data_IF_918357833062
#
_entry.id   IF_918357833062
#
_cell.length_a   1.000
_cell.length_b   1.000
_cell.length_c   1.000
_cell.angle_alpha   90.00
_cell.angle_beta   90.00
_cell.angle_gamma   90.00
#
_symmetry.space_group_name_H-M   'P 1'
#
loop_
_entity.id
_entity.type
_entity.pdbx_description
1 polymer ?
#
# COMPACT_ATOMS: atom_id res chain seq x y z
N UNK A 1 -29.76 9.64 22.23
CA UNK A 1 -30.95 10.07 21.18
C UNK A 1 -31.64 8.81 21.74
N UNK A 2 -32.44 8.26 23.01
CA UNK A 2 -32.90 7.28 23.33
C UNK A 2 -34.25 6.50 22.10
N UNK A 3 -33.70 6.02 21.54
CA UNK A 3 -34.88 5.47 20.60
C UNK A 3 -35.10 3.95 21.40
N UNK A 4 -36.39 3.96 21.41
CA UNK A 4 -37.43 3.00 22.30
C UNK A 4 -36.73 1.58 21.54
N UNK A 5 -35.90 0.59 22.03
CA UNK A 5 -35.62 -0.63 21.47
C UNK A 5 -36.09 -1.31 20.78
N UNK A 6 -38.04 -1.69 21.79
CA UNK A 6 -39.29 -2.34 20.99
C UNK A 6 -39.40 -1.34 19.59
N UNK A 7 -39.30 -0.07 19.66
CA UNK A 7 -39.72 0.23 18.12
C UNK A 7 -38.52 0.04 17.18
N UNK A 8 -37.31 -0.35 17.17
CA UNK A 8 -36.23 -0.68 16.49
C UNK A 8 -36.37 -2.18 15.97
N UNK A 9 -36.58 -2.80 16.96
CA UNK A 9 -36.71 -4.68 16.34
C UNK A 9 -38.10 -4.26 15.24
N UNK A 10 -38.94 -3.94 15.40
CA UNK A 10 -39.83 -3.67 14.41
C UNK A 10 -39.62 -3.03 12.84
N UNK A 11 -38.20 -2.39 13.18
CA UNK A 11 -37.80 -1.75 12.06
C UNK A 11 -36.64 -1.83 11.23
N UNK A 12 -36.18 -3.28 11.93
CA UNK A 12 -34.97 -4.39 11.18
C UNK A 12 -35.69 -4.75 10.26
N UNK A 13 -36.79 -5.37 9.75
CA UNK A 13 -37.35 -5.64 8.55
C UNK A 13 -37.54 -4.50 7.68
N UNK A 14 -37.62 -3.07 8.02
CA UNK A 14 -37.59 -2.23 7.09
C UNK A 14 -36.38 -1.76 6.87
N UNK A 15 -34.74 -2.44 7.16
CA UNK A 15 -33.60 -2.02 6.85
C UNK A 15 -33.44 -2.74 5.13
N UNK A 16 -33.07 -1.58 4.17
CA UNK A 16 -32.83 -1.77 2.67
C UNK A 16 -31.25 -2.41 2.62
N UNK A 17 -30.68 -3.03 1.71
CA UNK A 17 -30.08 -3.40 1.33
C UNK A 17 -29.36 -2.75 -0.23
N UNK A 18 -28.48 -2.00 -0.06
CA UNK A 18 -27.62 -1.95 -1.44
C UNK A 18 -26.18 -2.48 -1.72
N UNK A 19 -25.80 -2.73 -3.25
CA UNK A 19 -24.94 -3.03 -3.14
C UNK A 19 -23.53 -2.67 -4.32
N UNK A 20 -22.43 -1.77 -3.69
CA UNK A 20 -21.86 -1.07 -3.88
C UNK A 20 -20.72 -2.52 -5.27
N UNK A 21 -20.53 -2.12 -6.57
CA UNK A 21 -19.71 -2.96 -7.59
C UNK A 21 -17.99 -2.57 -7.06
N UNK A 22 -17.28 -3.83 -7.12
CA UNK A 22 -15.78 -3.53 -7.04
C UNK A 22 -15.45 -3.89 -8.60
N UNK A 23 -14.28 -2.77 -8.95
CA UNK A 23 -13.66 -3.41 -10.43
C UNK A 23 -12.62 -4.45 -9.96
N UNK A 24 -11.55 -4.69 -10.99
CA UNK A 24 -10.81 -5.29 -11.20
C UNK A 24 -9.76 -4.45 -11.99
N UNK A 25 -8.56 -4.29 -11.64
CA UNK A 25 -7.25 -3.92 -12.56
C UNK A 25 -7.04 -4.73 -13.59
N UNK A 26 -6.78 -6.09 -13.78
CA UNK A 26 -6.74 -7.21 -14.82
C UNK A 26 -7.82 -7.17 -15.84
N UNK A 27 -9.10 -7.26 -15.58
CA UNK A 27 -10.24 -7.32 -16.44
C UNK A 27 -10.84 -6.20 -17.02
N UNK A 28 -10.82 -4.96 -15.67
CA UNK A 28 -11.89 -3.87 -15.89
C UNK A 28 -13.18 -4.53 -15.83
N UNK A 29 -13.52 -5.19 -15.11
CA UNK A 29 -14.81 -5.82 -14.61
C UNK A 29 -15.36 -5.70 -13.30
N UNK A 30 -16.22 -6.02 -13.10
CA UNK A 30 -16.99 -6.30 -11.87
C UNK A 30 -16.65 -7.76 -11.61
N UNK A 31 -15.88 -8.00 -10.35
CA UNK A 31 -15.48 -8.94 -9.43
C UNK A 31 -16.13 -9.32 -8.59
N UNK A 32 -16.80 -8.31 -7.96
CA UNK A 32 -17.11 -8.37 -6.41
C UNK A 32 -18.24 -7.21 -6.40
N UNK A 33 -18.77 -7.45 -5.02
CA UNK A 33 -20.03 -6.22 -4.29
C UNK A 33 -19.61 -6.59 -3.41
N UNK A 34 -19.99 -4.78 -2.27
CA UNK A 34 -19.91 -4.62 -0.70
C UNK A 34 -21.12 -4.48 -0.93
N UNK A 35 -21.64 -5.10 0.49
CA UNK A 35 -23.02 -5.06 1.22
C UNK A 35 -22.99 -3.58 1.78
N UNK A 36 -23.98 -2.55 1.81
CA UNK A 36 -24.49 -1.40 2.71
C UNK A 36 -25.68 -1.68 2.71
N UNK A 37 -26.11 -1.82 3.78
CA UNK A 37 -26.87 -1.99 4.97
C UNK A 37 -27.88 -0.10 5.06
N UNK A 38 -28.89 -0.20 4.65
CA UNK A 38 -29.31 1.29 5.34
C UNK A 38 -30.68 1.27 6.10
N UNK A 39 -31.03 2.09 6.68
CA UNK A 39 -32.41 2.21 7.15
C UNK A 39 -32.54 3.99 6.82
N UNK A 40 -33.80 4.18 6.51
CA UNK A 40 -34.25 5.12 6.43
C UNK A 40 -35.90 6.02 7.07
N UNK A 41 -35.96 6.67 8.16
CA UNK A 41 -36.94 7.20 9.46
C UNK A 41 -37.03 8.64 9.02
N UNK A 42 -38.25 8.86 8.31
CA UNK A 42 -38.93 10.20 8.43
C UNK A 42 -38.22 11.20 8.03
N UNK A 43 -37.35 10.78 6.97
CA UNK A 43 -36.15 11.88 5.97
C UNK A 43 -34.78 11.73 6.80
N UNK A 44 -34.45 10.89 7.43
CA UNK A 44 -33.17 10.41 7.68
C UNK A 44 -32.32 9.08 7.91
N UNK A 45 -31.23 9.08 6.90
CA UNK A 45 -30.95 7.68 6.41
C UNK A 45 -29.46 7.12 7.31
N UNK A 46 -29.41 6.24 8.39
CA UNK A 46 -28.59 5.97 9.35
C UNK A 46 -28.00 4.44 8.06
N UNK A 47 -26.78 4.24 8.11
CA UNK A 47 -26.04 2.94 8.07
C UNK A 47 -26.18 2.33 8.69
N UNK A 48 -26.34 1.27 8.56
CA UNK A 48 -26.26 -0.19 9.41
C UNK A 48 -25.06 -0.44 10.28
N UNK A 49 -23.95 -0.42 9.56
CA UNK A 49 -23.03 -0.69 9.94
C UNK A 49 -22.40 0.51 10.87
N UNK A 50 -22.79 1.68 10.72
CA UNK A 50 -22.31 2.94 12.23
C UNK A 50 -23.26 2.00 13.37
N UNK A 51 -24.56 1.77 13.13
CA UNK A 51 -25.33 1.41 14.08
C UNK A 51 -24.84 0.41 14.99
N UNK A 52 -24.16 -0.33 14.42
CA UNK A 52 -23.47 -1.86 15.05
C UNK A 52 -22.55 -1.56 16.42
N UNK A 53 -21.77 -0.27 16.16
CA UNK A 53 -20.99 0.30 17.34
C UNK A 53 -21.72 1.13 17.83
N UNK A 54 -22.31 1.67 17.78
CA UNK A 54 -23.27 2.37 18.95
C UNK A 54 -23.45 1.98 20.96
N UNK A 55 -22.74 1.94 20.83
CA UNK A 55 -22.86 1.88 22.36
C UNK A 55 -24.49 2.27 23.35
N UNK A 56 -25.03 3.03 22.50
CA UNK A 56 -26.28 2.92 23.15
C UNK A 56 -27.34 2.60 23.16
N UNK A 57 -27.32 1.12 22.12
CA UNK A 57 -28.17 0.02 21.43
C UNK A 57 -27.46 -1.07 22.48
N UNK A 58 -28.35 -1.80 23.14
CA UNK A 58 -27.95 -3.05 23.57
C UNK A 58 -26.81 -4.16 22.71
N UNK A 59 -25.71 -4.79 23.05
CA UNK A 59 -25.08 -5.72 22.43
C UNK A 59 -25.79 -6.73 21.18
N UNK A 60 -26.47 -7.05 21.95
CA UNK A 60 -27.66 -8.27 21.51
C UNK A 60 -28.40 -8.03 20.20
N UNK A 61 -28.66 -6.76 20.48
CA UNK A 61 -29.61 -6.00 19.57
C UNK A 61 -28.84 -5.79 18.01
N UNK A 62 -27.15 -5.18 18.64
CA UNK A 62 -26.68 -4.94 17.59
C UNK A 62 -26.06 -6.04 17.05
N UNK A 63 -26.20 -7.20 17.63
CA UNK A 63 -25.83 -8.73 16.57
C UNK A 63 -26.84 -8.94 16.02
N UNK A 64 -27.76 -8.75 16.36
CA UNK A 64 -29.29 -9.40 15.76
C UNK A 64 -28.98 -8.30 14.50
N UNK A 65 -28.76 -7.23 14.64
CA UNK A 65 -29.09 -5.95 13.34
C UNK A 65 -27.68 -6.52 12.54
N UNK A 66 -26.71 -6.68 12.81
CA UNK A 66 -25.67 -7.11 12.03
C UNK A 66 -26.28 -8.53 11.47
N UNK A 67 -26.35 -9.74 11.71
CA UNK A 67 -27.17 -10.54 11.16
C UNK A 67 -28.13 -11.13 9.81
N UNK A 68 -28.66 -9.61 10.48
CA UNK A 68 -30.49 -9.42 9.49
C UNK A 68 -29.55 -9.13 8.73
N UNK A 69 -28.63 -7.89 8.79
CA UNK A 69 -28.11 -7.35 7.47
C UNK A 69 -27.81 -8.85 6.74
N UNK A 70 -26.77 -9.27 7.14
CA UNK A 70 -25.89 -10.05 6.38
C UNK A 70 -27.14 -11.35 5.44
N UNK A 71 -28.15 -11.72 6.43
CA UNK A 71 -29.23 -12.93 6.03
C UNK A 71 -30.06 -12.18 5.15
N UNK A 72 -30.19 -10.82 4.79
CA UNK A 72 -30.74 -10.13 3.84
C UNK A 72 -30.14 -9.94 2.33
N UNK A 73 -28.51 -9.56 2.71
CA UNK A 73 -27.87 -9.79 1.66
C UNK A 73 -27.54 -10.62 0.99
N UNK A 74 -27.29 -11.71 1.53
CA UNK A 74 -27.26 -13.24 1.47
C UNK A 74 -28.21 -13.34 0.65
N UNK A 75 -29.58 -13.58 1.09
CA UNK A 75 -30.53 -13.60 0.14
C UNK A 75 -31.09 -13.04 -1.18
N UNK A 76 -30.98 -11.88 -1.03
CA UNK A 76 -30.71 -10.54 -2.52
C UNK A 76 -29.57 -11.37 -3.23
N UNK A 77 -28.60 -11.82 -2.72
CA UNK A 77 -27.16 -11.65 -3.56
C UNK A 77 -27.09 -13.39 -4.53
N UNK A 78 -28.29 -14.08 -3.70
CA UNK A 78 -27.79 -15.87 -4.20
C UNK A 78 -27.78 -16.23 -5.53
N UNK A 79 -28.39 -15.55 -6.34
CA UNK A 79 -28.56 -15.89 -7.34
C UNK A 79 -27.18 -15.32 -8.05
N UNK A 80 -26.48 -13.65 -8.24
CA UNK A 80 -25.54 -13.74 -8.56
C UNK A 80 -24.11 -14.01 -8.04
N UNK A 81 -23.60 -15.03 -6.67
CA UNK A 81 -23.13 -15.52 -6.10
C UNK A 81 -22.74 -16.85 -7.07
N UNK A 82 -24.21 -17.34 -7.05
CA UNK A 82 -23.89 -18.69 -7.52
C UNK A 82 -23.83 -18.72 -9.22
N UNK A 83 -24.23 -17.92 -9.62
CA UNK A 83 -24.60 -17.98 -11.38
C UNK A 83 -23.03 -17.38 -11.80
N UNK A 84 -22.54 -15.90 -11.33
CA UNK A 84 -21.64 -15.73 -11.77
C UNK A 84 -20.38 -15.49 -10.94
N UNK A 85 -19.71 -16.47 -10.31
CA UNK A 85 -19.23 -16.31 -9.65
C UNK A 85 -18.57 -14.83 -9.01
N UNK A 86 -19.44 -14.00 -8.50
CA UNK A 86 -18.86 -12.55 -8.35
C UNK A 86 -18.99 -12.78 -6.74
N UNK A 87 -17.84 -12.36 -6.54
CA UNK A 87 -17.93 -12.32 -4.34
C UNK A 87 -18.34 -11.04 -4.13
N UNK A 88 -19.01 -11.68 -2.78
CA UNK A 88 -19.28 -10.39 -2.01
C UNK A 88 -18.54 -9.78 -0.71
N UNK A 89 -18.82 -9.31 -0.57
CA UNK A 89 -18.00 -8.20 1.20
C UNK A 89 -18.49 -8.02 1.92
N UNK A 90 -19.08 -8.30 3.07
CA UNK A 90 -20.52 -8.80 3.90
C UNK A 90 -19.31 -7.37 5.05
N UNK A 91 -19.99 -6.78 5.68
CA UNK A 91 -19.44 -6.10 7.25
C UNK A 91 -19.26 -7.22 8.12
N UNK A 92 -18.45 -6.79 8.83
CA UNK A 92 -18.42 -7.75 10.32
C UNK A 92 -17.87 -7.02 11.31
N UNK A 93 -18.36 -6.63 12.30
CA UNK A 93 -17.83 -6.13 13.30
C UNK A 93 -17.18 -6.69 14.59
N UNK A 94 -15.67 -6.73 14.05
CA UNK A 94 -14.81 -7.76 15.28
C UNK A 94 -15.28 -7.53 16.71
N UNK A 95 -16.10 -6.53 17.20
CA UNK A 95 -16.43 -6.67 18.63
C UNK A 95 -17.66 -7.73 18.59
N UNK A 96 -18.38 -7.46 17.68
CA UNK A 96 -19.95 -8.38 18.27
C UNK A 96 -19.67 -9.49 17.93
N UNK A 97 -18.36 -10.16 16.31
CA UNK A 97 -18.16 -11.32 16.44
C UNK A 97 -17.64 -12.09 17.89
N UNK A 98 -16.74 -11.59 18.53
CA UNK A 98 -16.46 -12.13 19.79
C UNK A 98 -17.57 -12.60 21.15
N UNK A 99 -19.09 -11.82 20.82
CA UNK A 99 -19.89 -12.54 21.56
C UNK A 99 -19.61 -13.68 22.06
N UNK A 100 -19.69 -14.46 20.68
CA UNK A 100 -19.45 -15.79 20.72
C UNK A 100 -18.80 -16.65 20.02
N UNK A 101 -17.67 -16.04 19.93
CA UNK A 101 -16.78 -16.67 18.78
C UNK A 101 -16.56 -16.78 17.76
N UNK A 102 -17.74 -15.93 16.92
CA UNK A 102 -17.85 -16.12 15.48
C UNK A 102 -19.01 -17.25 15.33
N UNK A 103 -20.06 -17.82 16.35
CA UNK A 103 -20.82 -19.19 16.21
C UNK A 103 -21.71 -18.78 15.37
N UNK A 104 -22.55 -17.34 15.61
CA UNK A 104 -23.85 -17.15 15.06
C UNK A 104 -23.51 -16.55 13.88
N UNK A 105 -22.53 -15.87 13.31
CA UNK A 105 -22.43 -14.97 12.05
C UNK A 105 -21.87 -16.35 11.00
N UNK A 106 -20.87 -17.39 11.47
CA UNK A 106 -20.93 -18.67 10.99
C UNK A 106 -21.68 -19.34 10.33
N UNK A 107 -22.89 -19.52 11.67
CA UNK A 107 -24.39 -20.58 11.55
C UNK A 107 -24.94 -19.79 10.29
N UNK A 108 -25.04 -18.89 10.25
CA UNK A 108 -25.71 -17.92 9.53
C UNK A 108 -25.22 -17.94 7.87
N UNK A 109 -23.88 -18.17 7.69
CA UNK A 109 -23.52 -17.85 6.50
C UNK A 109 -23.76 -19.81 6.24
N UNK A 110 -23.47 -20.90 7.06
CA UNK A 110 -23.69 -22.32 6.51
C UNK A 110 -24.95 -22.33 6.57
N UNK A 111 -26.24 -21.66 6.86
CA UNK A 111 -27.76 -21.92 6.91
C UNK A 111 -28.06 -21.43 5.41
N UNK A 112 -27.54 -20.15 5.05
CA UNK A 112 -28.21 -19.17 3.59
C UNK A 112 -27.12 -19.91 2.43
N UNK A 113 -26.01 -20.06 2.70
CA UNK A 113 -25.01 -21.10 1.21
C UNK A 113 -24.03 -22.32 1.71
N UNK A 114 -24.17 -22.48 0.16
CA UNK A 114 -23.04 -23.98 0.51
C UNK A 114 -21.88 -23.95 0.97
N UNK A 115 -21.17 -24.49 1.56
CA UNK A 115 -19.40 -24.10 1.90
C UNK A 115 -18.57 -23.93 0.80
N UNK A 116 -19.39 -24.77 -0.10
CA UNK A 116 -18.05 -24.67 -1.60
C UNK A 116 -18.28 -23.45 -2.39
N UNK A 117 -19.10 -22.03 -1.83
CA UNK A 117 -19.39 -20.67 -2.54
C UNK A 117 -18.67 -19.85 -1.49
N UNK A 118 -17.83 -20.50 -0.10
CA UNK A 118 -17.20 -19.53 1.45
C UNK A 118 -16.50 -19.02 0.45
N UNK A 119 -15.49 -19.68 -0.58
CA UNK A 119 -14.51 -18.59 -1.26
C UNK A 119 -14.53 -17.48 -1.91
N UNK A 120 -16.19 -17.14 -2.01
CA UNK A 120 -16.31 -16.22 -2.53
C UNK A 120 -16.50 -14.65 -1.88
N UNK A 121 -16.44 -15.20 -0.08
CA UNK A 121 -16.92 -14.31 0.70
C UNK A 121 -15.87 -13.43 1.10
N UNK A 122 -16.10 -12.36 1.52
CA UNK A 122 -14.71 -11.44 2.30
C UNK A 122 -15.63 -11.09 3.46
N UNK A 123 -15.14 -11.59 4.72
CA UNK A 123 -15.58 -10.16 5.77
C UNK A 123 -14.88 -9.31 5.68
N UNK A 124 -15.35 -8.14 5.63
CA UNK A 124 -14.77 -6.46 6.12
C UNK A 124 -14.61 -6.49 7.48
N UNK A 125 -13.35 -6.20 7.71
CA UNK A 125 -13.02 -6.12 9.57
C UNK A 125 -12.67 -4.94 9.60
N UNK A 126 -12.89 -3.53 10.38
CA UNK A 126 -12.15 -2.70 10.66
C UNK A 126 -11.95 -2.74 11.96
N UNK A 127 -10.44 -3.36 11.71
CA UNK A 127 -9.64 -4.11 12.67
C UNK A 127 -9.20 -3.15 13.97
N UNK A 128 -8.95 -1.75 13.36
CA UNK A 128 -8.96 -0.44 14.30
C UNK A 128 -9.91 -0.45 15.50
N UNK A 129 -10.83 -0.85 15.53
CA UNK A 129 -12.25 -0.79 15.81
C UNK A 129 -12.60 -1.90 16.99
N UNK A 130 -11.27 -3.02 17.32
CA UNK A 130 -11.51 -4.08 17.91
C UNK A 130 -11.06 -3.41 19.40
N UNK A 131 -11.58 -3.67 20.54
CA UNK A 131 -11.09 -3.23 22.21
C UNK A 131 -11.00 -4.52 22.86
N UNK A 132 -10.74 -5.34 22.31
CA UNK A 132 -10.64 -6.73 22.78
C UNK A 132 -8.88 -7.02 22.86
N UNK A 133 -9.03 -8.68 22.81
CA UNK A 133 -7.67 -9.19 23.07
C UNK A 133 -7.51 -9.79 21.26
N UNK A 134 -6.76 -9.37 20.56
CA UNK A 134 -6.08 -9.61 19.14
C UNK A 134 -5.38 -10.62 18.91
N UNK A 135 -5.15 -11.57 20.05
CA UNK A 135 -4.75 -13.47 20.08
C UNK A 135 -6.08 -13.72 20.09
N UNK A 136 -7.15 -13.57 21.01
CA UNK A 136 -8.23 -14.24 21.12
C UNK A 136 -9.29 -13.79 19.60
N UNK A 137 -8.99 -13.02 19.20
CA UNK A 137 -9.69 -12.71 17.93
C UNK A 137 -9.23 -13.54 16.91
N UNK A 138 -7.94 -13.83 16.88
CA UNK A 138 -7.39 -14.67 15.74
C UNK A 138 -8.15 -16.23 15.53
N UNK A 139 -8.74 -16.67 16.71
CA UNK A 139 -9.03 -18.02 17.00
C UNK A 139 -10.12 -18.00 15.52
N UNK A 140 -11.52 -17.33 15.84
CA UNK A 140 -12.78 -17.58 14.94
C UNK A 140 -12.73 -17.14 13.41
N UNK A 141 -11.65 -16.16 13.70
CA UNK A 141 -11.13 -15.68 12.26
C UNK A 141 -10.46 -17.09 11.61
N UNK A 142 -9.59 -17.50 12.20
CA UNK A 142 -9.04 -18.52 11.61
C UNK A 142 -9.52 -19.73 11.22
N UNK A 143 -10.66 -19.98 12.34
CA UNK A 143 -11.71 -21.14 12.29
C UNK A 143 -12.40 -21.05 11.12
N UNK A 144 -12.76 -19.56 10.58
CA UNK A 144 -13.97 -19.17 9.29
C UNK A 144 -12.80 -19.47 8.23
N UNK A 145 -11.93 -18.60 7.82
CA UNK A 145 -10.79 -19.22 7.25
C UNK A 145 -10.39 -20.44 6.95
N UNK A 146 -10.70 -21.58 7.54
CA UNK A 146 -10.79 -22.86 7.25
C UNK A 146 -11.61 -23.69 6.37
N UNK A 147 -12.81 -22.72 6.06
CA UNK A 147 -13.44 -22.88 4.98
C UNK A 147 -13.64 -21.93 3.87
N UNK A 148 -12.86 -21.59 3.42
CA UNK A 148 -12.21 -20.68 2.06
C UNK A 148 -12.74 -19.31 2.65
N UNK A 149 -13.27 -18.34 3.45
CA UNK A 149 -13.54 -17.44 3.88
C UNK A 149 -12.64 -16.50 3.78
N UNK A 150 -12.54 -15.50 3.31
CA UNK A 150 -11.08 -14.66 2.98
C UNK A 150 -11.58 -13.14 3.70
N UNK A 151 -10.74 -12.69 4.02
CA UNK A 151 -10.50 -11.64 5.16
C UNK A 151 -10.15 -10.34 4.05
N UNK A 152 -11.05 -9.37 4.59
CA UNK A 152 -10.64 -7.55 3.92
C UNK A 152 -10.31 -6.87 5.18
N UNK A 153 -9.51 -6.07 5.47
CA UNK A 153 -9.61 -5.25 6.28
C UNK A 153 -9.37 -4.00 5.83
N UNK A 154 -10.28 -3.36 6.44
CA UNK A 154 -11.21 -1.71 6.53
C UNK A 154 -10.34 -0.81 6.93
N UNK A 155 -10.05 0.40 6.19
CA UNK A 155 -9.16 1.75 6.68
C UNK A 155 -7.87 1.42 6.71
N UNK A 156 -7.38 0.91 5.61
CA UNK A 156 -5.75 0.61 6.07
C UNK A 156 -4.79 1.83 6.16
N UNK A 157 -4.17 2.27 6.71
CA UNK A 157 -3.52 3.96 7.22
C UNK A 157 -2.38 3.82 7.68
N UNK A 158 -2.37 4.97 8.27
CA UNK A 158 -1.39 5.44 9.04
C UNK A 158 -1.84 5.15 10.73
N UNK A 159 -2.57 4.52 10.70
CA UNK A 159 -3.07 4.71 12.55
C UNK A 159 -3.26 2.98 12.28
N UNK A 160 -2.65 2.36 11.34
CA UNK A 160 -2.82 0.92 11.73
C UNK A 160 -1.84 0.42 12.09
N UNK A 161 -2.13 -1.08 12.61
CA UNK A 161 -1.02 -1.26 13.15
C UNK A 161 -0.41 -3.05 12.03
N UNK A 162 0.84 -3.52 11.68
CA UNK A 162 1.77 -3.84 10.93
C UNK A 162 1.39 -5.33 11.64
N UNK A 163 1.71 -5.49 13.49
CA UNK A 163 1.28 -7.10 13.75
C UNK A 163 -0.14 -7.46 13.79
N UNK A 164 -1.06 -6.56 13.81
CA UNK A 164 -2.55 -6.66 13.75
C UNK A 164 -2.56 -6.94 12.19
N UNK A 165 -2.20 -6.40 11.20
CA UNK A 165 -2.40 -6.96 10.07
C UNK A 165 -2.19 -8.59 9.47
N UNK A 166 -0.85 -9.05 9.99
CA UNK A 166 -0.16 -9.57 9.79
C UNK A 166 -0.96 -10.85 10.50
N UNK A 167 -1.48 -10.76 11.87
CA UNK A 167 -2.26 -11.62 12.11
C UNK A 167 -3.50 -12.28 11.74
N UNK A 168 -4.62 -11.53 11.12
CA UNK A 168 -5.39 -11.76 10.32
C UNK A 168 -5.24 -12.54 8.83
N UNK A 169 -4.06 -12.37 8.19
CA UNK A 169 -3.60 -13.16 7.59
C UNK A 169 -4.38 -13.02 5.88
N UNK A 170 -4.77 -11.12 5.98
CA UNK A 170 -5.91 -10.61 5.03
C UNK A 170 -5.90 -11.13 3.42
N UNK A 171 -6.63 -11.31 2.59
CA UNK A 171 -6.88 -11.08 1.32
C UNK A 171 -6.80 -9.47 0.88
N UNK A 172 -7.17 -8.99 1.18
CA UNK A 172 -7.37 -7.60 0.88
C UNK A 172 -7.31 -6.45 2.21
N UNK A 173 -6.58 -5.62 1.75
CA UNK A 173 -6.04 -4.46 2.49
C UNK A 173 -7.06 -3.29 1.67
N UNK A 174 -8.14 -2.61 2.45
CA UNK A 174 -8.58 -1.53 1.81
C UNK A 174 -8.62 -0.35 2.50
N UNK A 175 -7.92 1.09 1.18
CA UNK A 175 -7.35 1.99 1.88
C UNK A 175 -8.29 2.85 1.65
N UNK A 176 -8.87 3.73 1.88
CA UNK A 176 -9.98 5.32 1.56
C UNK A 176 -8.98 6.33 0.77
N UNK A 177 -9.52 6.66 -0.42
CA UNK A 177 -8.65 7.84 -0.98
C UNK A 177 -8.63 8.95 -0.22
N UNK A 178 -9.47 8.83 0.43
CA UNK A 178 -9.86 10.59 1.26
C UNK A 178 -8.54 10.70 2.59
N UNK A 179 -8.43 9.61 3.07
CA UNK A 179 -6.83 9.35 4.56
C UNK A 179 -5.95 10.03 3.60
N UNK A 180 -5.98 9.79 1.93
CA UNK A 180 -4.83 10.04 1.57
C UNK A 180 -4.70 11.94 1.56
N UNK A 181 -4.16 12.27 2.49
CA UNK A 181 -3.58 13.82 2.65
C UNK A 181 -3.25 14.55 0.92
N UNK A 182 -3.98 14.80 0.37
CA UNK A 182 -3.40 15.34 -1.43
C UNK A 182 -2.14 16.41 -1.46
N UNK A 183 -1.64 17.21 -0.04
CA UNK A 183 -0.39 17.76 -0.06
C UNK A 183 0.56 17.13 0.37
N UNK A 184 0.50 15.79 0.75
CA UNK A 184 1.35 14.85 1.23
C UNK A 184 1.79 13.60 0.19
N UNK A 185 0.90 13.57 -1.15
CA UNK A 185 1.24 13.11 -2.39
C UNK A 185 2.26 12.76 -3.24
N UNK A 186 2.93 13.93 -2.84
CA UNK A 186 4.52 13.73 -3.04
C UNK A 186 5.79 12.84 -2.35
N UNK A 187 6.34 11.86 -2.76
CA UNK A 187 7.34 11.02 -2.65
C UNK A 187 7.16 10.60 -0.94
N UNK A 188 6.61 11.00 -0.31
CA UNK A 188 6.66 11.33 1.30
C UNK A 188 5.30 10.75 2.31
N UNK A 189 5.11 9.40 1.51
CA UNK A 189 4.05 8.91 2.68
C UNK A 189 4.76 7.53 3.12
N UNK A 190 5.28 7.26 3.94
CA UNK A 190 6.18 5.78 4.11
C UNK A 190 5.38 4.90 4.30
N UNK A 191 4.31 5.21 5.39
CA UNK A 191 3.40 4.45 5.66
C UNK A 191 2.80 3.84 4.68
N UNK A 192 2.26 4.52 3.52
CA UNK A 192 1.57 3.49 2.19
C UNK A 192 2.72 2.82 1.01
N UNK A 193 4.03 3.19 1.25
CA UNK A 193 4.86 2.44 0.28
C UNK A 193 5.47 1.11 1.73
N UNK A 194 5.06 1.46 2.84
CA UNK A 194 4.97 0.30 3.76
C UNK A 194 4.24 -0.94 3.52
N UNK A 195 2.87 -0.43 3.63
CA UNK A 195 1.59 -0.90 3.24
C UNK A 195 1.87 -2.07 2.12
N UNK A 196 2.16 -1.05 1.21
CA UNK A 196 2.10 -1.88 -0.63
C UNK A 196 3.25 -2.87 -0.38
N UNK A 197 4.11 -2.86 -0.01
CA UNK A 197 5.15 -3.61 0.39
C UNK A 197 5.24 -4.98 0.82
N UNK A 198 4.16 -4.43 2.06
CA UNK A 198 3.81 -5.95 3.34
C UNK A 198 2.61 -6.58 2.12
N UNK A 199 2.07 -5.76 1.44
CA UNK A 199 1.03 -6.27 0.60
C UNK A 199 1.24 -7.46 -0.40
N UNK A 200 2.35 -6.92 -0.58
CA UNK A 200 3.05 -7.69 -1.97
C UNK A 200 3.74 -8.86 -1.23
N UNK A 201 4.17 -8.66 0.28
CA UNK A 201 5.20 -10.11 0.66
C UNK A 201 4.21 -10.99 1.60
N UNK A 202 3.13 -10.37 1.96
CA UNK A 202 2.46 -11.13 2.33
C UNK A 202 0.82 -11.70 1.24
N UNK A 203 1.30 -11.81 0.01
CA UNK A 203 0.33 -11.80 -0.98
C UNK A 203 -1.54 -11.57 -1.03
N UNK A 204 -1.81 -10.26 -0.41
CA UNK A 204 -2.40 -9.07 0.02
C UNK A 204 -2.74 -8.28 -1.45
N UNK A 205 -4.16 -8.49 -1.59
CA UNK A 205 -4.04 -7.15 -2.76
C UNK A 205 -4.82 -5.96 -2.19
N UNK A 206 -4.56 -4.83 -2.89
CA UNK A 206 -5.12 -3.78 -2.53
C UNK A 206 -6.18 -3.29 -3.23
N UNK A 207 -7.01 -2.33 -2.21
CA UNK A 207 -8.53 -2.35 -2.66
C UNK A 207 -8.48 -0.81 -2.37
N UNK A 208 -9.09 -0.09 -3.18
CA UNK A 208 -8.89 1.38 -2.99
C UNK A 208 -10.62 2.16 -3.34
N UNK A 209 -10.67 2.81 -1.91
CA UNK A 209 -12.09 2.92 -2.17
C UNK A 209 -12.51 3.78 -2.29
N UNK A 210 -13.94 4.61 -1.84
CA UNK A 210 -14.22 6.68 -1.64
C UNK A 210 -14.02 6.67 -3.35
N UNK A 211 -13.81 6.45 -3.94
CA UNK A 211 -12.97 6.84 -5.44
C UNK A 211 -13.92 7.67 -6.04
N UNK A 212 -13.97 8.81 -6.07
CA UNK A 212 -15.09 9.90 -6.73
C UNK A 212 -14.11 10.90 -8.12
N UNK A 213 -13.23 10.77 -8.54
CA UNK A 213 -12.40 11.66 -9.70
C UNK A 213 -11.90 10.51 -10.39
N UNK A 214 -11.08 10.64 -11.58
CA UNK A 214 -10.52 10.30 -12.25
C UNK A 214 -8.75 10.21 -11.97
N UNK A 215 -8.60 11.65 -11.14
CA UNK A 215 -7.60 11.55 -10.38
C UNK A 215 -7.15 10.38 -9.60
N UNK A 216 -8.03 10.44 -8.98
CA UNK A 216 -8.04 9.63 -7.34
C UNK A 216 -8.06 8.21 -7.82
N UNK A 217 -8.39 7.53 -9.20
CA UNK A 217 -8.61 6.53 -9.54
C UNK A 217 -6.97 6.19 -10.53
N UNK A 218 -6.85 7.13 -10.87
CA UNK A 218 -5.05 7.46 -11.67
C UNK A 218 -4.30 7.01 -10.34
N UNK A 219 -4.40 7.66 -9.32
CA UNK A 219 -3.30 7.39 -8.40
C UNK A 219 -3.50 6.14 -7.88
N UNK A 220 -4.42 5.65 -7.11
CA UNK A 220 -4.62 4.06 -6.99
C UNK A 220 -4.56 3.21 -7.87
N UNK A 221 -4.71 3.18 -8.84
CA UNK A 221 -3.86 2.41 -10.28
C UNK A 221 -2.21 2.38 -9.80
N UNK A 222 -1.66 3.72 -10.05
CA UNK A 222 -0.28 3.99 -10.36
C UNK A 222 -0.06 3.11 -8.91
N UNK A 223 -0.65 3.17 -7.48
CA UNK A 223 -0.50 2.65 -6.56
C UNK A 223 -0.44 1.13 -5.74
N UNK A 224 -0.68 0.27 -7.07
CA UNK A 224 -0.40 -1.08 -6.95
C UNK A 224 -1.85 -0.99 -6.45
N UNK A 225 -2.85 -0.44 -6.83
CA UNK A 225 -4.51 -1.27 -6.84
C UNK A 225 -4.71 -2.17 -7.62
N UNK A 226 -5.47 -3.13 -7.16
CA UNK A 226 -6.05 -4.59 -8.04
C UNK A 226 -7.65 -3.86 -7.62
N UNK A 227 -8.00 -3.69 -6.81
CA UNK A 227 -9.59 -3.37 -6.97
C UNK A 227 -9.76 -2.47 -6.16
N UNK A 228 -11.25 -1.73 -7.46
CA UNK A 228 -11.50 -0.28 -7.51
C UNK A 228 -12.96 0.09 -6.93
N UNK A 229 -13.39 0.92 -5.93
CA UNK A 229 -15.19 0.84 -5.59
C UNK A 229 -14.56 2.55 -5.24
N UNK A 230 -16.04 2.84 -5.60
CA UNK A 230 -16.61 4.54 -5.39
C UNK A 230 -17.44 4.96 -6.46
N UNK A 231 -18.18 6.18 -6.07
CA UNK A 231 -18.84 6.63 -6.73
C UNK A 231 -18.61 7.40 -8.02
N UNK A 232 -17.44 7.34 -8.45
CA UNK A 232 -16.82 8.18 -10.38
C UNK A 232 -17.00 6.38 -11.18
N UNK A 233 -16.55 5.47 -10.76
CA UNK A 233 -17.07 4.01 -11.09
C UNK A 233 -18.43 3.79 -11.20
N UNK A 234 -18.64 3.23 -10.23
CA UNK A 234 -20.28 2.92 -9.98
C UNK A 234 -21.07 3.35 -8.65
N UNK A 235 -22.17 4.02 -8.29
CA UNK A 235 -22.84 4.00 -7.41
C UNK A 235 -23.60 2.64 -6.63
N UNK A 236 -23.32 3.03 -5.23
CA UNK A 236 -24.35 1.81 -4.67
C UNK A 236 -25.81 1.71 -5.26
N UNK A 237 -26.14 0.50 -5.66
CA UNK A 237 -27.84 0.30 -6.24
C UNK A 237 -28.10 -1.14 -5.36
N UNK A 238 -29.90 -1.16 -5.02
CA UNK A 238 -30.22 -2.32 -4.89
C UNK A 238 -30.86 -3.59 -6.03
N UNK A 239 -30.15 -2.98 -7.32
CA UNK A 239 -29.93 -4.19 -8.59
C UNK A 239 -28.24 -4.31 -8.90
N UNK A 240 -28.31 -5.53 -9.10
CA UNK A 240 -27.22 -6.36 -9.82
C UNK A 240 -27.21 -5.43 -11.39
N UNK A 241 -25.80 -5.71 -11.80
CA UNK A 241 -25.71 -5.14 -13.55
C UNK A 241 -24.65 -5.98 -13.96
N UNK A 242 -24.17 -6.18 -15.41
CA UNK A 242 -23.47 -6.75 -15.81
C UNK A 242 -22.51 -6.72 -16.05
N UNK A 243 -21.22 -7.45 -15.20
CA UNK A 243 -20.33 -7.20 -14.84
C UNK A 243 -19.11 -6.36 -15.52
N UNK A 244 -19.26 -6.82 -17.03
CA UNK A 244 -18.63 -5.68 -18.04
C UNK A 244 -19.66 -4.57 -18.28
N UNK A 245 -20.13 -3.97 -17.55
CA UNK A 245 -20.93 -2.06 -17.79
C UNK A 245 -19.82 -1.13 -17.84
N UNK A 246 -18.79 -1.29 -17.23
CA UNK A 246 -17.53 -0.06 -17.13
C UNK A 246 -16.81 -0.72 -18.29
N UNK A 247 -16.74 -1.38 -18.53
CA UNK A 247 -15.11 -2.35 -19.38
C UNK A 247 -14.48 -2.09 -20.56
N UNK A 248 -15.48 -1.64 -20.94
CA UNK A 248 -14.47 -0.24 -21.96
C UNK A 248 -14.36 1.17 -21.60
N UNK A 249 -14.85 1.97 -20.81
CA UNK A 249 -14.50 3.26 -20.85
C UNK A 249 -13.18 2.82 -19.09
N UNK A 250 -12.92 1.90 -18.41
CA UNK A 250 -12.00 1.56 -17.71
C UNK A 250 -10.53 1.54 -18.53
N UNK A 251 -10.94 0.38 -19.19
CA UNK A 251 -9.98 -0.16 -20.24
C UNK A 251 -9.19 1.45 -21.04
N UNK A 252 -10.09 2.39 -21.24
CA UNK A 252 -9.36 3.53 -22.36
C UNK A 252 -8.58 4.18 -21.18
N UNK A 253 -9.53 4.72 -19.82
CA UNK A 253 -8.90 4.97 -18.64
C UNK A 253 -7.08 4.54 -18.48
N UNK A 254 -7.43 3.31 -18.43
CA UNK A 254 -6.15 3.07 -18.25
C UNK A 254 -5.32 2.77 -19.12
N UNK A 255 -5.33 2.70 -20.30
CA UNK A 255 -4.55 3.18 -21.50
C UNK A 255 -3.76 4.52 -21.48
N UNK A 256 -4.62 5.63 -20.55
CA UNK A 256 -4.21 7.00 -20.92
C UNK A 256 -3.12 6.90 -19.62
N UNK A 257 -3.40 5.93 -18.39
CA UNK A 257 -2.70 6.20 -17.27
C UNK A 257 -1.19 5.49 -17.77
N UNK A 258 -1.40 4.55 -18.35
CA UNK A 258 0.22 3.29 -18.75
C UNK A 258 0.44 4.43 -19.71
N UNK A 259 0.32 4.89 -20.72
CA UNK A 259 0.74 6.01 -21.53
C UNK A 259 1.45 7.23 -20.80
N UNK A 260 0.58 7.96 -19.65
CA UNK A 260 1.06 9.11 -19.17
C UNK A 260 2.49 8.10 -18.11
N UNK A 261 2.18 7.34 -17.70
CA UNK A 261 3.35 7.04 -16.73
C UNK A 261 4.85 6.45 -17.11
N UNK A 262 4.57 5.68 -18.34
CA UNK A 262 5.44 5.32 -19.24
C UNK A 262 6.10 6.44 -19.87
N UNK A 263 5.92 7.60 -19.92
CA UNK A 263 6.37 8.74 -20.55
C UNK A 263 7.23 9.34 -19.59
N UNK A 264 6.51 9.18 -18.20
CA UNK A 264 7.14 9.67 -17.16
C UNK A 264 8.71 9.11 -16.45
N UNK A 265 8.44 7.75 -17.00
CA UNK A 265 9.25 7.18 -16.67
C UNK A 265 10.44 6.84 -17.36
N UNK A 266 10.49 7.01 -18.67
CA UNK A 266 11.38 6.93 -20.21
C UNK A 266 12.16 8.45 -19.62
N UNK A 267 11.81 9.32 -19.29
CA UNK A 267 12.25 10.65 -19.06
C UNK A 267 13.22 10.57 -17.93
N UNK A 268 12.59 10.01 -16.74
CA UNK A 268 13.36 9.90 -15.42
C UNK A 268 14.61 9.17 -15.68
N UNK A 269 14.11 8.02 -16.35
CA UNK A 269 15.23 6.89 -17.02
C UNK A 269 16.41 7.59 -17.82
N UNK A 270 16.45 8.17 -18.68
CA UNK A 270 17.39 8.81 -19.45
C UNK A 270 18.12 9.83 -18.53
N UNK A 271 17.21 10.52 -17.80
CA UNK A 271 18.39 12.10 -16.52
C UNK A 271 18.97 11.03 -16.08
N UNK A 272 18.41 9.57 -15.29
CA UNK A 272 19.49 8.62 -14.47
C UNK A 272 20.49 8.12 -15.30
N UNK A 273 20.46 7.93 -16.74
CA UNK A 273 21.76 7.85 -17.31
C UNK A 273 22.38 8.40 -17.64
N UNK A 274 22.03 9.46 -18.08
CA UNK A 274 23.03 10.83 -18.38
C UNK A 274 23.84 11.19 -16.87
N UNK A 275 22.88 11.22 -15.66
CA UNK A 275 23.40 11.32 -14.33
C UNK A 275 25.04 10.14 -14.19
N UNK A 276 24.58 8.96 -14.09
CA UNK A 276 26.09 7.68 -14.12
C UNK A 276 26.64 8.28 -15.16
N UNK A 277 26.38 8.41 -16.77
CA UNK A 277 27.68 8.27 -17.47
C UNK A 277 28.71 10.01 -17.26
N UNK A 278 28.10 11.00 -16.38
CA UNK A 278 28.56 11.92 -15.97
C UNK A 278 29.39 12.00 -14.85
N UNK A 279 29.22 11.15 -13.86
CA UNK A 279 29.70 10.64 -12.68
C UNK A 279 30.83 9.75 -13.38
N UNK A 280 30.66 8.81 -14.12
CA UNK A 280 31.60 7.58 -14.63
C UNK A 280 32.61 8.11 -15.20
N UNK A 281 32.38 9.51 -16.57
CA UNK A 281 33.54 9.90 -16.87
C UNK A 281 34.15 11.05 -16.09
N UNK A 282 33.66 11.74 -14.93
CA UNK A 282 34.60 12.44 -13.80
C UNK A 282 35.75 11.46 -13.00
N UNK A 283 34.89 10.26 -12.87
CA UNK A 283 35.66 9.26 -12.11
C UNK A 283 36.93 8.71 -12.97
N UNK A 284 36.43 8.52 -13.96
CA UNK A 284 37.92 8.24 -15.19
C UNK A 284 38.86 9.08 -15.51
N UNK A 285 38.67 10.73 -15.78
CA UNK A 285 39.44 11.11 -15.73
C UNK A 285 39.90 11.49 -14.41
N UNK A 286 39.84 11.40 -13.50
CA UNK A 286 40.33 12.05 -12.54
C UNK A 286 41.06 10.50 -11.49
N UNK A 287 40.95 9.28 -11.77
CA UNK A 287 41.71 7.88 -11.26
C UNK A 287 41.55 8.28 -9.62
N UNK A 288 40.83 8.09 -8.71
CA UNK A 288 40.83 8.88 -7.74
C UNK A 288 41.55 7.78 -6.86
N UNK A 289 42.03 7.58 -5.86
CA UNK A 289 42.98 6.88 -5.21
C UNK A 289 42.39 6.38 -3.41
N UNK A 290 42.60 5.55 -2.63
CA UNK A 290 41.72 5.81 -1.19
C UNK A 290 42.85 6.21 -0.84
N UNK A 291 43.90 6.42 -1.25
CA UNK A 291 45.55 6.93 0.38
C UNK A 291 46.00 8.11 -0.43
N UNK A 292 45.08 9.19 -1.25
CA UNK A 292 45.00 10.10 -2.21
C UNK A 292 44.23 11.41 -1.94
N UNK A 293 44.42 12.05 -0.73
CA UNK A 293 43.39 13.14 -0.23
C UNK A 293 43.23 14.06 -1.48
N UNK A 294 44.52 14.25 -2.28
CA UNK A 294 44.95 15.35 -3.82
C UNK A 294 43.96 14.98 -4.61
N UNK A 295 44.00 13.84 -5.37
CA UNK A 295 42.84 13.32 -6.19
C UNK A 295 42.16 12.97 -5.94
N UNK A 296 41.37 12.50 -4.09
CA UNK A 296 39.96 12.91 -4.00
C UNK A 296 39.40 14.17 -3.72
N UNK A 297 40.13 15.24 -3.74
CA UNK A 297 40.01 16.42 -3.45
C UNK A 297 39.76 17.13 -5.03
N UNK A 298 40.33 16.59 -6.29
CA UNK A 298 40.32 16.75 -7.42
C UNK A 298 38.94 16.47 -7.65
N UNK A 299 38.10 15.16 -7.57
CA UNK A 299 37.09 14.93 -7.90
C UNK A 299 36.14 15.65 -6.98
N UNK A 300 36.41 15.65 -5.57
CA UNK A 300 34.89 16.57 -5.81
C UNK A 300 34.74 17.94 -5.85
N UNK A 301 35.73 18.57 -6.46
CA UNK A 301 35.79 19.75 -7.32
C UNK A 301 35.10 19.47 -8.65
N UNK A 302 35.18 18.56 -8.93
CA UNK A 302 34.38 17.68 -10.50
C UNK A 302 33.00 17.63 -10.00
N UNK A 303 32.87 16.96 -8.95
CA UNK A 303 31.44 16.36 -8.26
C UNK A 303 30.48 17.77 -7.57
N UNK A 304 30.78 18.84 -7.41
CA UNK A 304 30.59 19.99 -6.31
C UNK A 304 28.91 20.30 -6.39
N UNK A 305 28.64 20.35 -7.65
CA UNK A 305 27.52 20.61 -8.20
C UNK A 305 26.32 19.59 -8.17
N UNK A 306 26.84 17.72 -7.81
CA UNK A 306 26.29 16.54 -8.16
C UNK A 306 25.85 16.09 -6.29
N UNK A 307 27.12 16.16 -6.17
CA UNK A 307 27.38 15.25 -4.44
C UNK A 307 27.49 15.98 -3.17
N UNK A 308 27.47 15.93 -2.64
CA UNK A 308 27.77 16.22 -1.31
C UNK A 308 28.31 15.28 -0.36
N UNK A 309 28.93 14.24 -0.74
CA UNK A 309 29.90 12.75 -0.18
C UNK A 309 30.44 11.88 -0.94
N UNK A 310 30.95 11.34 -0.75
CA UNK A 310 31.78 10.23 -1.32
C UNK A 310 32.74 9.46 -0.75
N UNK A 311 32.85 7.91 -0.96
CA UNK A 311 34.15 7.28 -0.44
C UNK A 311 34.26 5.55 -1.14
N UNK A 312 35.13 5.54 -0.68
CA UNK A 312 35.62 4.07 -1.22
C UNK A 312 35.56 2.64 -0.09
N UNK A 313 35.26 1.50 -0.34
CA UNK A 313 35.19 0.67 0.48
C UNK A 313 35.89 -0.39 -0.43
N UNK A 314 36.32 -1.63 0.35
CA UNK A 314 36.43 -2.85 -0.16
C UNK A 314 35.33 -3.89 -0.80
N UNK A 315 35.29 -4.88 -0.92
CA UNK A 315 34.40 -6.07 -1.49
C UNK A 315 33.79 -6.76 0.24
N UNK A 316 34.53 -6.29 0.87
CA UNK A 316 33.81 -6.77 2.54
C UNK A 316 33.22 -5.52 3.16
N UNK A 317 32.93 -4.03 2.26
CA UNK A 317 32.26 -2.99 2.64
C UNK A 317 33.11 -2.44 3.80
N UNK A 318 34.26 -2.76 3.93
CA UNK A 318 35.10 -1.65 4.92
C UNK A 318 35.45 -0.65 4.05
N UNK A 319 35.23 0.50 4.82
CA UNK A 319 35.71 1.87 4.11
C UNK A 319 37.13 1.68 3.92
N UNK A 320 37.75 2.03 3.27
CA UNK A 320 39.34 2.04 3.06
C UNK A 320 40.33 3.58 2.68
N UNK A 321 39.16 4.90 2.39
CA UNK A 321 39.46 6.01 1.98
C UNK A 321 38.25 6.55 2.98
N UNK A 322 39.11 7.80 3.63
CA UNK A 322 38.36 9.43 3.65
C UNK A 322 36.65 9.42 3.45
N UNK A 323 36.18 9.60 4.29
CA UNK A 323 35.11 10.56 3.72
C UNK A 323 35.12 12.12 2.79
N UNK A 324 34.79 12.13 1.82
CA UNK A 324 34.85 13.68 1.25
C UNK A 324 33.21 14.33 1.59
N UNK A 325 33.30 14.90 2.43
CA UNK A 325 31.97 15.94 2.44
C UNK A 325 32.05 17.20 2.56
N UNK A 326 31.06 17.31 1.83
CA UNK A 326 30.90 19.23 1.79
C UNK A 326 29.56 19.76 2.89
N UNK A 327 30.40 20.65 3.75
CA UNK A 327 29.88 21.20 4.50
C UNK A 327 29.73 22.94 4.42
N UNK A 328 28.53 23.36 3.91
CA UNK A 328 28.45 24.91 3.96
C UNK A 328 29.51 25.17 2.58
N UNK A 329 29.04 24.53 1.30
CA UNK A 329 29.74 24.57 0.55
C UNK A 329 31.56 24.31 0.30
N UNK A 330 32.03 23.67 1.24
CA UNK A 330 33.42 23.51 0.95
C UNK A 330 33.50 22.15 0.96
N UNK A 331 34.70 21.27 0.69
CA UNK A 331 34.67 19.98 0.73
C UNK A 331 35.80 19.59 1.48
N UNK A 332 35.56 19.04 2.65
CA UNK A 332 36.33 18.65 3.85
C UNK A 332 36.87 17.22 3.70
N UNK A 333 37.52 16.57 4.40
CA UNK A 333 38.25 15.05 4.45
C UNK A 333 38.37 14.87 5.93
N UNK A 334 37.58 13.79 5.63
CA UNK A 334 36.94 13.02 7.09
C UNK A 334 37.62 11.83 7.32
N UNK A 335 38.52 11.79 8.32
CA UNK A 335 39.47 10.58 8.99
C UNK A 335 38.45 9.24 9.16
N UNK A 336 37.78 10.05 9.90
CA UNK A 336 36.64 9.08 11.58
C UNK A 336 36.58 7.87 10.92
N UNK A 337 35.55 7.51 9.39
CA UNK A 337 34.74 6.89 8.89
C UNK A 337 35.75 5.74 8.53
N UNK A 338 37.27 5.94 7.89
CA UNK A 338 38.02 4.69 7.78
C UNK A 338 38.00 3.61 8.70
N UNK A 339 37.74 2.07 8.28
CA UNK A 339 37.64 0.98 8.70
C UNK A 339 36.08 0.97 9.62
N UNK A 340 35.42 1.86 9.48
CA UNK A 340 33.86 1.36 9.49
C UNK A 340 33.49 0.58 8.27
N UNK A 341 32.60 -0.14 9.02
CA UNK A 341 31.80 -1.56 8.26
C UNK A 341 30.08 -0.85 7.39
N UNK A 342 30.19 -1.23 6.52
CA UNK A 342 28.65 -0.64 5.52
C UNK A 342 27.63 -2.24 4.96
N UNK A 343 28.13 -3.36 5.32
CA UNK A 343 27.84 -4.33 4.88
C UNK A 343 26.73 -4.77 5.35
N UNK A 344 26.32 -4.28 6.47
CA UNK A 344 25.05 -4.28 7.47
C UNK A 344 23.89 -3.85 6.61
N UNK A 345 23.77 -2.24 5.66
CA UNK A 345 23.15 -1.68 5.28
C UNK A 345 22.33 -3.35 3.96
N UNK A 346 20.75 -3.04 4.03
CA UNK A 346 20.31 -4.36 3.16
C UNK A 346 20.55 -4.29 2.36
N UNK A 347 20.86 -3.67 1.29
CA UNK A 347 21.03 -3.47 -0.25
C UNK A 347 22.79 -3.76 -0.57
N UNK A 348 23.61 -3.80 0.33
CA UNK A 348 24.98 -3.50 0.12
C UNK A 348 26.03 -4.62 -0.41
N UNK A 349 26.37 -5.54 0.10
CA UNK A 349 26.65 -7.39 -0.39
C UNK A 349 25.97 -7.31 -1.90
N UNK A 350 24.62 -7.35 -2.46
CA UNK A 350 23.79 -7.63 -3.27
C UNK A 350 24.65 -6.72 -4.62
N UNK A 351 24.80 -5.40 -4.07
CA UNK A 351 25.38 -4.16 -5.04
C UNK A 351 26.59 -4.38 -5.64
N UNK A 352 27.72 -4.58 -4.63
CA UNK A 352 29.03 -5.54 -4.58
C UNK A 352 28.87 -6.48 -5.81
N UNK A 353 28.36 -7.15 -5.63
CA UNK A 353 28.17 -9.18 -6.66
C UNK A 353 28.16 -8.17 -7.72
N UNK A 354 27.33 -7.37 -7.94
CA UNK A 354 26.26 -6.83 -9.11
C UNK A 354 27.06 -5.97 -10.11
N UNK A 355 28.08 -4.87 -9.37
CA UNK A 355 29.06 -4.13 -9.67
C UNK A 355 30.44 -5.28 -10.35
N UNK A 356 30.58 -6.10 -9.61
CA UNK A 356 31.47 -7.01 -9.72
C UNK A 356 31.00 -7.96 -11.04
N UNK A 357 29.94 -7.85 -11.58
CA UNK A 357 29.62 -8.94 -12.71
C UNK A 357 29.64 -8.03 -13.50
N UNK A 358 28.59 -7.22 -13.63
CA UNK A 358 28.31 -6.46 -14.71
C UNK A 358 29.07 -5.36 -14.96
N UNK A 359 30.28 -4.88 -14.36
CA UNK A 359 30.92 -3.96 -14.68
C UNK A 359 30.52 -2.40 -14.27
N UNK A 360 29.32 -2.48 -14.69
CA UNK A 360 28.31 -0.90 -14.75
C UNK A 360 28.37 -0.54 -13.30
N UNK A 361 28.44 1.29 -13.55
CA UNK A 361 28.28 1.77 -11.81
C UNK A 361 26.30 1.37 -12.19
N UNK A 362 25.57 2.28 -11.13
CA UNK A 362 24.23 2.01 -10.52
C UNK A 362 23.58 3.23 -9.68
N UNK A 363 22.97 3.43 -9.93
CA UNK A 363 22.21 4.49 -8.22
C UNK A 363 20.79 3.83 -8.11
N UNK A 364 20.97 4.18 -6.52
CA UNK A 364 20.47 3.02 -5.73
C UNK A 364 18.98 4.02 -6.20
N UNK A 365 17.97 3.04 -5.39
CA UNK A 365 16.81 4.42 -5.05
C UNK A 365 16.23 5.09 -4.35
N UNK A 366 15.68 5.97 -4.17
CA UNK A 366 16.00 7.14 -3.16
C UNK A 366 15.69 6.51 -1.47
N UNK A 367 16.79 7.04 -0.84
CA UNK A 367 16.23 6.65 0.24
C UNK A 367 16.64 8.56 1.33
N UNK A 368 16.63 8.15 2.64
CA UNK A 368 16.83 9.75 3.25
C UNK A 368 18.05 9.28 4.26
N UNK A 369 19.25 10.21 3.54
CA UNK A 369 20.27 10.04 4.26
C UNK A 369 20.39 9.59 5.82
N UNK A 370 21.29 9.01 6.68
CA UNK A 370 21.56 8.87 7.98
C UNK A 370 21.51 10.12 8.58
N UNK A 371 22.81 10.70 8.11
CA UNK A 371 23.66 11.85 8.78
C UNK A 371 23.09 13.41 8.53
N UNK A 372 22.31 13.36 7.00
CA UNK A 372 21.77 14.99 7.02
C UNK A 372 19.92 14.42 7.10
N UNK A 373 19.79 13.54 7.00
CA UNK A 373 18.52 13.42 6.78
C UNK A 373 17.10 13.48 5.53
N UNK A 374 18.29 14.38 4.68
CA UNK A 374 18.05 14.65 3.19
C UNK A 374 17.61 13.66 2.11
N UNK A 375 16.70 13.52 0.92
CA UNK A 375 16.44 12.54 0.27
C UNK A 375 17.63 12.23 -0.98
N UNK A 376 18.41 11.06 -0.82
CA UNK A 376 19.48 10.94 -1.88
C UNK A 376 19.52 9.69 -2.56
N UNK A 377 19.94 9.63 -3.64
CA UNK A 377 20.90 8.41 -4.35
C UNK A 377 21.86 8.47 -4.02
N UNK A 378 22.69 7.49 -4.61
CA UNK A 378 23.96 6.90 -3.95
C UNK A 378 24.37 6.19 -5.59
N UNK A 379 25.08 6.76 -6.33
CA UNK A 379 25.66 6.23 -7.48
C UNK A 379 27.02 5.01 -6.88
N UNK A 380 27.24 4.02 -7.38
CA UNK A 380 27.76 3.02 -6.92
C UNK A 380 28.63 2.62 -8.32
N UNK A 381 30.02 2.37 -8.38
CA UNK A 381 30.97 1.60 -9.27
C UNK A 381 32.08 0.74 -8.69
N UNK A 382 33.01 0.14 -9.61
CA UNK A 382 34.25 -0.42 -9.13
C UNK A 382 35.09 0.44 -10.04
N UNK A 383 35.75 0.94 -8.80
CA UNK A 383 37.23 1.22 -9.63
C UNK A 383 38.21 0.48 -9.67
N UNK A 384 37.93 -0.58 -9.62
CA UNK A 384 38.88 -2.20 -9.65
C UNK A 384 38.45 -3.71 -9.19
N UNK A 385 38.67 -4.72 -9.04
CA UNK A 385 38.35 -5.65 -8.32
C UNK A 385 38.12 -5.96 -7.16
N UNK A 386 38.57 -5.08 -6.31
CA UNK A 386 39.06 -4.80 -4.47
C UNK A 386 38.19 -3.78 -4.18
N UNK A 387 38.12 -2.46 -4.91
CA UNK A 387 37.52 -1.17 -4.61
C UNK A 387 36.45 -0.76 -5.13
N UNK A 388 35.82 -0.21 -4.58
CA UNK A 388 34.64 0.31 -5.06
C UNK A 388 33.94 1.71 -4.18
N UNK A 389 33.59 2.53 -5.37
CA UNK A 389 33.48 4.13 -5.23
C UNK A 389 31.62 4.05 -4.67
N UNK A 390 31.53 5.26 -3.69
CA UNK A 390 30.41 5.55 -3.44
C UNK A 390 29.94 6.92 -3.73
N UNK A 391 29.11 7.35 -4.06
CA UNK A 391 28.91 8.97 -4.66
C UNK A 391 27.35 9.40 -4.04
N UNK A 392 27.38 10.03 -3.08
CA UNK A 392 25.90 10.06 -2.65
C UNK A 392 24.67 12.11 -3.33
N UNK A 393 24.26 11.68 -3.98
CA UNK A 393 24.06 12.75 -4.96
C UNK A 393 22.89 13.61 -4.08
N UNK A 394 23.11 15.15 -3.93
CA UNK A 394 22.43 16.08 -3.96
C UNK A 394 20.93 16.45 -4.12
N UNK A 395 20.28 16.22 -2.83
CA UNK A 395 18.68 16.61 -3.23
C UNK A 395 18.17 17.56 -4.48
N UNK A 396 18.74 19.14 -4.27
CA UNK A 396 19.00 19.97 -5.29
C UNK A 396 18.86 19.74 -6.47
N UNK A 397 20.33 18.49 -6.63
CA UNK A 397 20.42 17.90 -8.27
C UNK A 397 19.27 17.10 -8.47
N UNK A 398 19.16 16.14 -7.86
CA UNK A 398 17.87 15.26 -7.45
C UNK A 398 16.55 15.77 -8.27
N UNK A 399 16.32 16.77 -7.57
CA UNK A 399 15.09 17.94 -7.91
C UNK A 399 14.80 18.56 -9.22
N UNK A 400 15.99 19.08 -9.42
CA UNK A 400 16.15 19.97 -10.43
C UNK A 400 16.31 18.71 -11.80
N UNK A 401 16.20 17.72 -11.70
CA UNK A 401 16.79 16.81 -12.82
C UNK A 401 15.22 15.65 -12.48
N UNK A 402 14.03 15.70 -11.72
CA UNK A 402 13.01 15.50 -11.46
C UNK A 402 12.78 13.52 -11.62
N UNK A 403 14.79 13.71 -10.46
CA UNK A 403 14.84 11.79 -10.15
C UNK A 403 14.55 11.88 -8.74
N UNK A 404 14.11 13.04 -8.22
CA UNK A 404 13.76 12.35 -6.59
C UNK A 404 12.77 10.99 -6.48
N UNK A 405 11.26 11.33 -7.19
CA UNK A 405 10.44 10.56 -7.43
C UNK A 405 10.39 9.39 -7.73
#
# INVERSE_FOLDING_TARGET
MQMDVLSFLDKIDEMNVSFEPIYSADEHVIVAYEVIGQYTNERKTFNITELTYDESIAENLRSEIELNLIKKAISAAKEEVLQKQIALYLPCNPNLLMIDFGDRYFQTLKELMDESLFSNIYLVIPEHKYVGDFEQLQHPIRYIKTYGVKIALDQIGSESNLDQILMFEPAVLKINVSQLNYNAWGAQNHVFTTIQTLAVKIGATLMFDNISTDYQLHHAWKNGARYFKGGYLQKPSNQFIPKDTLKERFRNECQQFISTEKRLLEVKYEEMLKLKKKIATIVENTKPQKNNDEKLLQLAKQLENIAFRFYICNDEGFQISPNIVRHNGKWDVDQEAVGKNWSWRPYFLFNIIKLRNDGKGELSSIYSDIETGELTRTYSMALNEHEYLFVDVTYDYLYEHNIVN
#
